data_IF_155891943738
#
_entry.id   IF_155891943738
#
_cell.length_a   1.000
_cell.length_b   1.000
_cell.length_c   1.000
_cell.angle_alpha   90.00
_cell.angle_beta   90.00
_cell.angle_gamma   90.00
#
_symmetry.space_group_name_H-M   'P 1'
#
loop_
_entity.id
_entity.type
_entity.pdbx_description
1 polymer ?
#
# COMPACT_ATOMS: atom_id res chain seq x y z
N UNK A 1 1.26 -6.11 -1.07
CA UNK A 1 1.35 -5.88 0.34
C UNK A 1 0.21 -4.78 0.94
N UNK A 2 0.57 -3.38 0.90
CA UNK A 2 -0.02 -2.26 1.09
C UNK A 2 -1.72 -2.27 0.68
N UNK A 3 -2.41 -2.56 0.12
CA UNK A 3 -3.53 -2.72 -0.38
C UNK A 3 -4.18 -3.68 0.68
N UNK A 4 -4.34 -4.72 0.46
CA UNK A 4 -4.25 -5.92 2.22
C UNK A 4 -4.10 -5.55 3.35
N UNK A 5 -2.85 -4.81 3.52
CA UNK A 5 -2.89 -3.78 4.95
C UNK A 5 -3.84 -3.05 5.17
N UNK A 6 -4.44 -2.37 4.31
CA UNK A 6 -5.83 -1.46 4.20
C UNK A 6 -7.59 -2.00 4.60
N UNK A 7 -7.51 -3.03 3.51
CA UNK A 7 -8.24 -3.95 3.83
C UNK A 7 -8.43 -4.98 5.07
N UNK A 8 -7.55 -5.32 6.03
CA UNK A 8 -7.25 -5.26 6.97
C UNK A 8 -7.76 -4.45 8.23
N UNK A 9 -7.03 -3.28 8.06
CA UNK A 9 -7.66 -2.24 9.01
C UNK A 9 -9.10 -1.87 8.91
N UNK A 10 -9.67 -2.09 7.52
CA UNK A 10 -11.17 -1.65 7.46
C UNK A 10 -11.82 -2.49 8.15
N UNK A 11 -11.71 -3.91 7.94
CA UNK A 11 -12.64 -5.15 8.45
C UNK A 11 -11.87 -5.62 10.11
N UNK A 12 -10.32 -4.93 10.48
CA UNK A 12 -10.33 -5.47 12.22
C UNK A 12 -11.39 -4.58 13.26
N UNK A 13 -11.41 -5.06 13.80
CA UNK A 13 -12.05 -5.06 15.32
C UNK A 13 -10.91 -3.30 15.48
N UNK A 14 -12.25 -2.88 16.20
CA UNK A 14 -11.72 -0.68 16.53
C UNK A 14 -10.40 -1.44 17.20
N UNK A 15 -9.73 -0.67 16.89
CA UNK A 15 -8.47 -0.32 18.26
C UNK A 15 -7.68 -1.72 17.93
N UNK A 16 -7.88 -2.15 17.22
CA UNK A 16 -6.83 -3.29 16.76
C UNK A 16 -5.36 -3.48 15.88
N UNK A 17 -5.87 -2.33 14.82
CA UNK A 17 -4.90 -2.20 14.13
C UNK A 17 -4.29 -0.70 14.65
N UNK A 18 -3.13 -0.32 15.21
CA UNK A 18 -2.77 0.68 16.13
C UNK A 18 -1.52 1.61 14.86
N UNK A 19 -1.22 1.04 13.65
CA UNK A 19 -0.80 1.70 12.82
C UNK A 19 -0.49 0.82 11.36
N UNK A 20 0.11 1.62 10.31
CA UNK A 20 -0.03 1.24 9.50
C UNK A 20 1.60 1.45 8.76
N UNK A 21 2.75 0.65 8.03
CA UNK A 21 3.43 1.54 7.20
C UNK A 21 3.54 0.53 5.78
N UNK A 22 3.22 1.45 4.95
CA UNK A 22 3.42 1.32 3.57
C UNK A 22 4.21 1.02 3.06
N UNK A 23 5.26 0.07 2.22
CA UNK A 23 6.30 0.53 1.20
C UNK A 23 6.04 0.19 -0.19
N UNK A 24 6.03 1.13 -1.30
CA UNK A 24 5.87 0.74 -2.26
C UNK A 24 4.32 0.76 -2.23
N UNK A 25 3.18 0.99 -1.84
CA UNK A 25 2.41 0.64 -1.35
C UNK A 25 1.10 1.28 -2.44
N UNK A 26 0.78 0.51 -3.20
CA UNK A 26 -0.25 0.48 -4.49
C UNK A 26 -1.46 -0.65 -4.51
N UNK A 27 -2.47 0.27 -3.78
CA UNK A 27 -4.08 -0.51 -3.42
C UNK A 27 -4.35 0.02 -5.18
N UNK A 28 -5.44 -1.04 -5.58
CA UNK A 28 -6.06 -0.28 -6.74
C UNK A 28 -5.43 -0.16 -8.35
N UNK A 29 -4.29 -1.47 -7.74
CA UNK A 29 -3.26 -1.09 -9.24
C UNK A 29 -3.38 -1.48 -10.59
N UNK A 30 -4.86 -2.52 -10.27
CA UNK A 30 -5.02 -3.73 -11.18
C UNK A 30 -5.76 -2.76 -12.25
N UNK A 31 -6.67 -1.83 -11.59
CA UNK A 31 -7.57 -1.01 -12.58
C UNK A 31 -6.66 0.17 -12.69
N UNK A 32 -6.12 0.90 -12.21
CA UNK A 32 -5.17 1.98 -12.16
C UNK A 32 -4.50 1.60 -12.97
N UNK A 33 -3.20 0.98 -12.34
CA UNK A 33 -2.15 0.81 -14.01
C UNK A 33 -1.54 -0.45 -14.92
N UNK A 34 -2.44 -1.43 -14.47
CA UNK A 34 -2.30 -2.54 -15.21
C UNK A 34 -2.99 -2.63 -16.75
N UNK A 35 -4.66 -3.14 -16.03
CA UNK A 35 -5.17 -3.16 -17.19
C UNK A 35 -5.00 -1.91 -18.53
N UNK A 36 -4.93 -0.74 -18.02
CA UNK A 36 -4.22 0.08 -19.11
C UNK A 36 -3.60 0.31 -19.66
N UNK A 37 -2.45 -0.96 -19.76
CA UNK A 37 -1.28 -1.18 -20.43
C UNK A 37 -1.55 -2.13 -21.56
N UNK A 38 -2.86 -2.68 -21.20
CA UNK A 38 -2.97 -4.29 -21.39
C UNK A 38 -3.78 -4.23 -23.49
N UNK A 39 -3.07 -4.91 -23.74
CA UNK A 39 -3.75 -4.88 -25.36
C UNK A 39 -5.23 -5.16 -25.33
N UNK A 40 -6.06 -4.65 -26.21
CA UNK A 40 -7.18 -5.51 -26.75
C UNK A 40 -7.30 -6.91 -26.64
N UNK A 41 -6.35 -7.63 -27.78
CA UNK A 41 -6.18 -9.02 -27.79
C UNK A 41 -5.98 -9.46 -26.39
N UNK A 42 -4.88 -9.18 -25.37
CA UNK A 42 -4.78 -10.02 -23.83
C UNK A 42 -5.90 -9.84 -23.52
N UNK A 43 -6.75 -8.84 -23.34
CA UNK A 43 -8.05 -8.27 -22.59
C UNK A 43 -9.20 -9.41 -23.20
N UNK A 44 -9.12 -9.68 -24.26
CA UNK A 44 -10.22 -10.63 -25.03
C UNK A 44 -9.46 -11.59 -24.68
N UNK A 45 -8.32 -12.22 -24.67
CA UNK A 45 -8.06 -13.64 -24.18
C UNK A 45 -8.32 -13.97 -22.34
N UNK A 46 -8.22 -12.61 -21.44
CA UNK A 46 -8.40 -13.07 -20.07
C UNK A 46 -10.23 -13.61 -19.98
N UNK A 47 -10.69 -12.91 -21.01
CA UNK A 47 -12.48 -12.86 -21.16
C UNK A 47 -12.51 -14.06 -21.58
N UNK A 48 -11.93 -14.44 -22.79
CA UNK A 48 -12.63 -16.20 -23.22
C UNK A 48 -11.84 -17.19 -22.51
N UNK A 49 -10.73 -17.03 -22.37
CA UNK A 49 -9.79 -18.24 -22.01
C UNK A 49 -9.89 -17.99 -20.46
N UNK A 50 -10.05 -17.17 -19.70
CA UNK A 50 -10.01 -16.93 -18.64
C UNK A 50 -8.32 -15.93 -17.61
N UNK A 51 -7.54 -16.49 -18.53
CA UNK A 51 -6.25 -15.93 -18.17
C UNK A 51 -5.48 -15.63 -19.18
N UNK A 52 -4.79 -14.50 -18.88
CA UNK A 52 -3.14 -14.55 -19.80
C UNK A 52 -2.03 -14.27 -19.10
N UNK A 53 -0.56 -14.28 -20.00
CA UNK A 53 0.04 -13.59 -18.99
C UNK A 53 0.69 -12.97 -19.63
N UNK A 54 1.16 -11.55 -19.01
CA UNK A 54 1.57 -10.28 -18.97
C UNK A 54 2.87 -9.96 -18.83
N UNK A 55 3.55 -8.92 -18.55
CA UNK A 55 5.05 -8.97 -18.73
C UNK A 55 4.60 -7.55 -17.72
N UNK A 56 5.15 -7.64 -16.43
CA UNK A 56 4.94 -6.34 -15.38
C UNK A 56 6.32 -5.83 -14.60
N UNK A 57 6.98 -4.49 -14.79
CA UNK A 57 8.36 -4.20 -14.21
C UNK A 57 9.34 -5.69 -14.88
N UNK A 58 9.85 -6.42 -13.96
CA UNK A 58 10.76 -7.11 -14.55
C UNK A 58 10.62 -8.29 -15.04
N UNK A 59 9.39 -8.91 -14.58
CA UNK A 59 8.39 -10.17 -14.27
C UNK A 59 7.05 -10.39 -15.69
N UNK A 60 7.13 -12.12 -15.37
CA UNK A 60 6.08 -12.16 -16.05
C UNK A 60 5.20 -12.81 -15.17
N UNK A 61 3.58 -12.10 -15.15
CA UNK A 61 2.42 -12.57 -14.70
C UNK A 61 1.47 -13.36 -15.04
N UNK A 62 0.92 -14.50 -14.67
CA UNK A 62 -0.56 -14.61 -14.96
C UNK A 62 -1.48 -13.83 -14.66
N UNK A 63 -2.37 -13.29 -15.50
CA UNK A 63 -3.67 -11.98 -14.91
C UNK A 63 -4.56 -13.03 -15.10
N UNK A 64 -5.61 -13.23 -13.84
CA UNK A 64 -6.62 -14.17 -14.32
C UNK A 64 -7.93 -12.81 -13.96
N UNK A 65 -9.04 -13.88 -14.94
CA UNK A 65 -10.29 -13.03 -15.26
C UNK A 65 -11.16 -13.00 -13.39
N UNK A 66 -10.79 -13.97 -12.64
CA UNK A 66 -11.25 -14.22 -11.58
C UNK A 66 -10.09 -13.30 -10.32
N UNK A 67 -9.12 -12.98 -10.86
CA UNK A 67 -8.49 -12.12 -10.04
C UNK A 67 -9.07 -10.29 -10.03
N UNK A 68 -9.06 -10.16 -11.99
CA UNK A 68 -9.36 -9.12 -12.05
C UNK A 68 -10.79 -8.56 -11.39
N UNK A 69 -11.76 -9.48 -11.42
CA UNK A 69 -13.27 -9.59 -10.75
C UNK A 69 -12.78 -9.27 -9.08
N UNK A 70 -12.83 -10.07 -9.02
CA UNK A 70 -12.47 -9.76 -7.06
C UNK A 70 -11.65 -8.58 -7.54
N UNK A 71 -10.45 -7.62 -7.62
CA UNK A 71 -10.02 -6.42 -7.62
C UNK A 71 -10.86 -5.41 -8.31
N UNK A 72 -11.74 -5.17 -8.83
CA UNK A 72 -12.56 -4.56 -9.00
C UNK A 72 -13.58 -4.44 -7.65
N UNK A 73 -13.80 -5.63 -7.01
CA UNK A 73 -14.84 -5.72 -5.78
C UNK A 73 -14.38 -4.34 -4.72
N UNK A 74 -13.32 -4.94 -4.59
CA UNK A 74 -12.08 -4.52 -3.60
C UNK A 74 -11.57 -3.11 -4.01
N UNK A 75 -11.80 -1.98 -4.78
CA UNK A 75 -11.30 -0.72 -4.77
C UNK A 75 -11.56 0.17 -3.67
N UNK A 76 -10.45 1.18 -3.35
CA UNK A 76 -10.56 1.75 -2.07
C UNK A 76 -10.07 3.00 -2.22
N UNK A 77 -9.46 3.39 -3.23
CA UNK A 77 -9.08 4.57 -4.02
C UNK A 77 -9.43 5.50 -4.31
N UNK A 78 -10.98 5.26 -5.28
CA UNK A 78 -12.13 5.91 -5.64
C UNK A 78 -13.22 7.12 -4.85
N UNK A 79 -13.05 7.12 -3.82
CA UNK A 79 -14.09 7.59 -3.26
C UNK A 79 -14.13 9.27 -2.74
N UNK A 80 -12.50 9.36 -2.87
CA UNK A 80 -12.37 11.08 -2.81
C UNK A 80 -11.10 11.29 -1.54
N UNK A 81 -11.61 12.84 -1.27
CA UNK A 81 -10.61 12.88 -0.30
C UNK A 81 -10.96 12.38 0.94
N UNK A 82 -10.61 12.23 1.93
CA UNK A 82 -10.86 11.13 3.28
C UNK A 82 -12.39 10.06 3.26
N UNK A 83 -12.25 9.93 1.92
CA UNK A 83 -13.52 8.67 1.88
C UNK A 83 -13.08 7.11 2.22
N UNK A 84 -11.96 6.73 2.62
CA UNK A 84 -11.20 5.26 3.05
C UNK A 84 -11.23 5.66 4.61
N UNK A 85 -11.94 4.89 5.24
CA UNK A 85 -12.32 4.89 6.59
C UNK A 85 -11.24 4.48 7.50
N UNK A 86 -10.13 4.37 6.97
CA UNK A 86 -8.83 4.23 8.14
C UNK A 86 -8.39 5.28 9.09
N UNK A 87 -8.40 5.04 10.10
CA UNK A 87 -8.12 6.28 11.69
C UNK A 87 -6.59 5.47 12.09
N UNK A 88 -6.21 4.53 11.83
CA UNK A 88 -4.83 4.81 12.77
C UNK A 88 -3.88 5.51 12.19
N UNK A 89 -2.63 5.99 12.57
CA UNK A 89 -1.66 6.62 12.05
C UNK A 89 -1.43 5.90 10.75
N UNK A 90 -0.48 6.27 9.58
CA UNK A 90 0.18 5.88 8.44
C UNK A 90 1.63 6.58 8.18
N UNK A 91 2.11 5.36 7.82
CA UNK A 91 3.24 6.20 7.03
C UNK A 91 3.82 5.10 5.95
N UNK A 92 3.66 5.63 4.76
CA UNK A 92 4.09 5.93 3.27
C UNK A 92 5.14 6.05 3.03
N UNK A 93 6.09 5.04 2.87
CA UNK A 93 7.52 5.41 1.73
C UNK A 93 7.26 4.77 0.21
N UNK A 94 7.65 5.63 -0.52
CA UNK A 94 7.81 5.61 -2.12
C UNK A 94 9.20 6.07 -2.34
N UNK A 95 9.77 5.20 -3.20
CA UNK A 95 10.85 5.69 -4.31
C UNK A 95 10.57 6.51 -5.10
N UNK A 96 11.32 7.62 -5.19
CA UNK A 96 10.93 8.58 -6.77
C UNK A 96 11.78 7.68 -7.81
N UNK A 97 12.74 6.94 -7.53
CA UNK A 97 13.15 5.75 -8.70
C UNK A 97 12.45 4.35 -9.16
N UNK A 98 10.73 4.28 -8.43
CA UNK A 98 10.32 3.35 -8.72
C UNK A 98 9.74 3.41 -10.38
N UNK A 99 9.98 2.39 -11.00
CA UNK A 99 9.44 2.52 -12.22
C UNK A 99 8.26 1.60 -12.51
N UNK A 100 7.73 1.28 -11.64
CA UNK A 100 6.15 0.13 -11.51
C UNK A 100 5.30 1.08 -11.10
N UNK A 101 5.51 2.04 -9.92
CA UNK A 101 4.73 2.70 -8.96
C UNK A 101 4.84 4.53 -9.01
N UNK A 102 3.99 5.08 -10.10
CA UNK A 102 4.23 6.18 -9.81
C UNK A 102 4.17 7.21 -8.63
N UNK A 103 5.21 8.01 -8.11
CA UNK A 103 5.54 8.21 -6.76
C UNK A 103 3.80 9.30 -6.04
N UNK A 104 3.64 9.72 -7.22
CA UNK A 104 2.19 10.59 -6.95
C UNK A 104 1.21 9.50 -6.60
N UNK A 105 0.93 8.39 -6.13
CA UNK A 105 0.14 7.93 -6.06
C UNK A 105 -0.07 7.29 -4.14
N UNK A 106 1.16 7.47 -3.66
CA UNK A 106 1.21 7.64 -2.31
C UNK A 106 0.40 8.99 -1.63
N UNK A 107 0.73 9.89 -2.40
CA UNK A 107 -0.17 11.24 -2.38
C UNK A 107 -1.94 11.38 -2.66
N UNK A 108 -2.35 10.56 -3.57
CA UNK A 108 -3.44 9.86 -3.53
C UNK A 108 -3.74 8.94 -2.79
N UNK A 109 -2.95 7.84 -2.23
CA UNK A 109 -3.44 7.40 -1.12
C UNK A 109 -3.32 8.42 0.19
N UNK A 110 -2.84 8.91 0.68
CA UNK A 110 -2.85 10.32 1.58
C UNK A 110 -3.96 10.80 1.39
N UNK A 111 -4.14 11.48 0.81
CA UNK A 111 -5.66 12.30 0.44
C UNK A 111 -6.79 10.91 0.64
N UNK A 112 -6.84 10.26 0.20
CA UNK A 112 -8.54 9.21 0.44
C UNK A 112 -8.54 8.82 1.86
N UNK A 113 -7.43 8.71 2.43
CA UNK A 113 -7.01 8.30 4.35
C UNK A 113 -8.21 9.56 4.76
N UNK A 114 -9.23 9.02 5.80
CA UNK A 114 -9.66 9.61 6.65
C UNK A 114 -8.43 10.36 7.82
N UNK A 115 -7.87 9.80 8.00
CA UNK A 115 -6.96 9.90 9.38
C UNK A 115 -6.40 11.04 9.07
N UNK A 116 -5.70 11.93 10.16
CA UNK A 116 -5.02 13.39 9.71
C UNK A 116 -3.40 12.77 10.10
N UNK A 117 -3.34 11.80 11.13
CA UNK A 117 -1.80 11.19 10.76
C UNK A 117 -1.42 10.21 10.04
N UNK A 118 -1.15 10.87 8.95
CA UNK A 118 -0.32 10.94 7.63
C UNK A 118 0.81 11.37 7.71
N UNK A 119 2.14 10.65 7.50
CA UNK A 119 3.30 11.21 7.13
C UNK A 119 3.84 10.01 5.70
N UNK A 120 4.11 10.93 4.21
CA UNK A 120 4.61 9.98 3.08
C UNK A 120 6.08 10.62 3.23
N UNK A 121 6.84 9.84 2.83
CA UNK A 121 8.50 10.13 3.31
C UNK A 121 8.68 9.40 1.74
N UNK A 122 9.80 10.22 0.80
CA UNK A 122 10.40 9.86 -0.26
C UNK A 122 11.64 9.94 -0.77
N UNK A 123 12.36 8.73 -1.07
CA UNK A 123 13.66 8.20 -1.30
C UNK A 123 13.93 8.61 -2.39
N UNK A 124 14.88 9.72 -2.41
CA UNK A 124 14.99 10.24 -4.31
C UNK A 124 15.41 9.21 -5.14
N UNK A 125 16.02 7.99 -4.51
CA UNK A 125 16.87 7.02 -5.49
C UNK A 125 16.56 6.02 -4.90
N UNK A 126 14.99 5.33 -4.72
CA UNK A 126 15.00 4.41 -3.91
C UNK A 126 14.20 3.88 -5.34
N UNK A 127 14.57 2.59 -5.31
CA UNK A 127 13.63 1.49 -6.44
C UNK A 127 12.08 0.96 -5.88
N UNK A 128 11.56 0.68 -6.72
CA UNK A 128 10.42 -0.38 -6.61
C UNK A 128 10.34 -0.85 -5.10
N UNK A 129 11.63 -1.25 -4.69
CA UNK A 129 11.36 -2.54 -3.73
C UNK A 129 11.94 -2.03 -2.30
N UNK A 130 12.58 -1.12 -2.67
CA UNK A 130 13.21 -0.24 -1.07
C UNK A 130 14.15 -1.03 0.00
N UNK A 131 14.75 -1.55 -1.21
CA UNK A 131 15.68 -2.67 -0.07
C UNK A 131 17.34 -1.89 0.33
N UNK A 132 17.70 -0.80 -0.40
CA UNK A 132 19.23 -0.75 0.03
C UNK A 132 18.60 -0.12 1.89
N UNK A 133 20.14 0.03 2.55
CA UNK A 133 19.93 0.52 3.67
C UNK A 133 19.45 1.80 4.51
N UNK A 134 19.26 2.70 3.49
CA UNK A 134 18.50 3.69 3.77
C UNK A 134 17.68 3.95 3.57
N UNK A 135 16.49 3.31 2.66
CA UNK A 135 15.10 2.65 2.93
C UNK A 135 14.91 1.99 3.93
N UNK A 136 15.71 0.55 3.43
CA UNK A 136 15.15 -0.44 5.13
C UNK A 136 15.50 0.75 6.59
N UNK A 137 16.34 1.55 6.76
CA UNK A 137 16.47 2.16 7.83
C UNK A 137 15.36 3.31 8.10
N UNK A 138 15.14 4.01 7.45
CA UNK A 138 13.83 4.81 6.96
C UNK A 138 12.22 3.70 7.48
N UNK A 139 12.33 3.17 6.37
CA UNK A 139 11.06 1.76 7.37
C UNK A 139 11.10 1.20 8.60
N UNK A 140 11.83 1.16 9.41
CA UNK A 140 12.32 0.97 10.49
C UNK A 140 11.86 1.99 11.43
N UNK A 141 12.12 3.37 11.10
CA UNK A 141 12.53 4.14 11.86
C UNK A 141 10.57 4.74 12.15
N UNK A 142 9.62 4.53 10.71
CA UNK A 142 8.57 4.40 11.19
C UNK A 142 7.94 3.89 11.75
N UNK A 143 7.88 2.15 11.57
CA UNK A 143 7.58 1.34 12.85
C UNK A 143 8.26 1.41 13.67
N UNK A 144 9.09 2.17 14.18
CA UNK A 144 9.63 2.38 15.62
C UNK A 144 9.07 3.48 16.11
N UNK A 145 8.45 4.52 15.30
CA UNK A 145 7.72 5.82 15.62
C UNK A 145 6.65 5.27 16.15
N UNK A 146 5.93 4.75 15.23
CA UNK A 146 4.37 3.74 15.17
C UNK A 146 4.22 3.47 16.58
N UNK A 147 5.21 2.47 16.94
CA UNK A 147 5.40 1.51 17.89
C UNK A 147 5.48 2.27 19.28
N UNK A 148 6.30 3.36 19.59
CA UNK A 148 6.75 4.21 20.90
C UNK A 148 5.19 4.77 21.09
N UNK A 149 4.29 4.94 20.27
CA UNK A 149 3.53 6.05 20.71
C UNK A 149 2.21 5.17 21.25
N UNK A 150 2.21 3.58 21.45
CA UNK A 150 1.90 2.54 22.03
C UNK A 150 1.66 2.49 22.97
N UNK A 151 3.64 2.26 23.07
CA UNK A 151 4.14 1.54 24.75
C UNK A 151 3.72 2.49 25.47
N UNK A 152 2.76 3.18 26.08
CA UNK A 152 2.87 4.01 27.27
C UNK A 152 4.13 3.59 28.27
N UNK A 153 5.74 4.59 28.51
CA UNK A 153 6.34 3.92 29.15
C UNK A 153 5.47 3.90 30.78
N UNK A 154 5.42 2.42 31.44
CA UNK A 154 4.70 2.51 32.37
C UNK A 154 5.94 2.88 34.11
N UNK A 155 6.15 4.15 33.76
CA UNK A 155 7.04 5.14 35.02
C UNK A 155 6.43 5.07 36.47
N UNK A 156 5.08 3.74 36.32
CA UNK A 156 4.58 3.63 37.89
C UNK A 156 4.59 2.26 38.30
N UNK A 157 5.35 1.29 37.94
CA UNK A 157 5.38 0.12 38.05
C UNK A 157 6.99 0.13 38.47
N UNK A 158 6.76 -0.60 40.34
CA UNK A 158 7.67 -0.05 40.81
C UNK A 158 8.53 -1.49 40.77
N UNK A 159 8.37 -1.96 39.83
CA UNK A 159 9.67 -3.53 39.26
C UNK A 159 10.61 -3.30 38.47
N UNK A 160 10.91 -1.87 37.97
CA UNK A 160 12.38 -1.73 37.36
C UNK A 160 13.79 -1.13 38.07
N UNK A 161 14.25 -2.22 39.38
CA UNK A 161 15.17 -1.48 40.23
C UNK A 161 15.92 -2.75 40.60
#
# INVERSE_FOLDING_TARGET
GGWVMLHVALNAPKDAVRGLVGVAADPDFTTDLVLPTLSEETLKRIEEEGSSTITWGNSEYTLSKVFIDDAEKNLVMKGGPSSLKVRCPVRLVQGLGDEEIPAERALTLCDVLETDDVVVSYTKFGSHVLDDDEDTRLVTAHLSDLASRYFEYDLKSPTSG
#
